data_IF_155979095333
#
_entry.id   IF_155979095333
#
_cell.length_a   1.000
_cell.length_b   1.000
_cell.length_c   1.000
_cell.angle_alpha   90.00
_cell.angle_beta   90.00
_cell.angle_gamma   90.00
#
_symmetry.space_group_name_H-M   'P 1'
#
loop_
_entity.id
_entity.type
_entity.pdbx_description
1 polymer ?
#
# COMPACT_ATOMS: atom_id res chain seq x y z
N UNK A 1 -26.42 -5.30 -5.03
CA UNK A 1 -26.16 -4.17 -5.46
C UNK A 1 -25.24 -4.33 -6.83
N UNK A 2 -25.16 -3.27 -7.59
CA UNK A 2 -24.90 -3.57 -8.98
C UNK A 2 -23.29 -3.93 -8.65
N UNK A 3 -22.41 -3.86 -9.62
CA UNK A 3 -21.24 -4.55 -9.93
C UNK A 3 -20.52 -3.02 -9.21
N UNK A 4 -19.57 -3.06 -8.57
CA UNK A 4 -18.57 -1.55 -8.81
C UNK A 4 -18.14 -1.14 -9.71
N UNK A 5 -18.28 0.01 -10.22
CA UNK A 5 -17.32 0.35 -11.11
C UNK A 5 -16.28 1.10 -11.28
N UNK A 6 -16.28 1.85 -10.12
CA UNK A 6 -14.91 2.88 -9.82
C UNK A 6 -13.99 1.73 -8.66
N UNK A 7 -13.03 1.65 -8.99
CA UNK A 7 -11.84 0.91 -8.44
C UNK A 7 -10.89 2.16 -7.19
N UNK A 8 -10.95 0.78 -6.16
CA UNK A 8 -10.24 1.74 -5.10
C UNK A 8 -8.75 1.39 -5.15
N UNK A 9 -7.85 2.06 -5.05
CA UNK A 9 -6.51 2.38 -4.35
C UNK A 9 -6.00 2.17 -3.23
N UNK A 10 -5.33 1.43 -2.39
CA UNK A 10 -5.41 2.18 -1.33
C UNK A 10 -3.22 1.65 -0.94
N UNK A 11 -2.93 2.57 -0.28
CA UNK A 11 -0.98 3.03 0.12
C UNK A 11 -1.17 1.72 1.20
N UNK A 12 -0.40 1.17 1.33
CA UNK A 12 0.16 0.23 2.11
C UNK A 12 1.17 1.10 2.83
N UNK A 13 1.64 0.72 4.53
CA UNK A 13 2.61 1.50 4.91
C UNK A 13 2.22 0.58 6.57
N UNK A 14 3.08 1.27 7.58
CA UNK A 14 2.39 0.64 9.06
C UNK A 14 1.39 0.70 9.76
N UNK A 15 0.07 0.96 9.76
CA UNK A 15 -0.93 1.37 9.50
C UNK A 15 -1.29 -0.29 9.00
N UNK A 16 -1.19 -0.70 8.10
CA UNK A 16 -1.74 -1.78 6.62
C UNK A 16 -0.93 -2.78 6.38
N UNK A 17 0.09 -2.80 7.17
CA UNK A 17 0.89 -3.73 6.60
C UNK A 17 0.69 -5.37 7.08
N UNK A 18 -0.20 -5.79 7.85
CA UNK A 18 -0.21 -7.04 8.91
C UNK A 18 -1.59 -7.63 7.96
N UNK A 19 -1.14 -8.47 7.78
CA UNK A 19 -2.22 -9.54 6.37
C UNK A 19 -3.88 -9.36 7.03
N UNK A 20 -3.74 -9.13 8.46
CA UNK A 20 -5.39 -8.98 8.89
C UNK A 20 -5.78 -7.95 8.06
N UNK A 21 -5.04 -6.98 8.33
CA UNK A 21 -5.22 -5.59 7.87
C UNK A 21 -6.02 -5.08 6.25
N UNK A 22 -4.74 -6.07 5.64
CA UNK A 22 -5.17 -6.03 4.42
C UNK A 22 -6.48 -6.84 4.05
N UNK A 23 -6.18 -7.96 4.35
CA UNK A 23 -7.90 -8.78 4.23
C UNK A 23 -9.08 -8.31 4.66
N UNK A 24 -9.29 -7.05 5.61
CA UNK A 24 -9.81 -6.45 5.86
C UNK A 24 -10.28 -5.45 4.54
N UNK A 25 -8.98 -4.57 4.30
CA UNK A 25 -9.13 -3.93 3.08
C UNK A 25 -9.65 -4.17 1.82
N UNK A 26 -9.25 -5.43 1.59
CA UNK A 26 -9.92 -6.28 0.75
C UNK A 26 -11.33 -6.47 0.72
N UNK A 27 -11.90 -6.93 1.51
CA UNK A 27 -13.04 -7.18 2.13
C UNK A 27 -14.52 -5.68 1.80
N UNK A 28 -13.26 -5.04 2.27
CA UNK A 28 -13.90 -3.31 2.23
C UNK A 28 -14.01 -2.93 0.66
N UNK A 29 -13.63 -3.62 -0.06
CA UNK A 29 -13.15 -3.15 -1.20
C UNK A 29 -11.94 -2.43 -2.54
N UNK A 30 -11.06 -2.71 -1.57
CA UNK A 30 -9.64 -1.89 -2.14
C UNK A 30 -9.70 -3.22 -3.63
N UNK A 31 -9.16 -2.57 -4.36
CA UNK A 31 -9.14 -3.12 -5.82
C UNK A 31 -7.20 -3.41 -6.46
N UNK A 32 -6.69 -1.84 -5.59
CA UNK A 32 -4.90 -2.37 -6.00
C UNK A 32 -4.47 -1.63 -4.04
N UNK A 33 -3.19 -2.40 -4.59
CA UNK A 33 -1.96 -1.87 -3.80
C UNK A 33 -1.27 -0.97 -4.52
N UNK A 34 -1.07 0.49 -3.22
CA UNK A 34 0.15 0.74 -3.51
C UNK A 34 1.05 1.15 -2.83
N UNK A 35 2.68 0.67 -3.90
CA UNK A 35 3.55 0.74 -2.86
C UNK A 35 4.22 1.85 -2.87
N UNK A 36 4.40 3.14 -1.88
CA UNK A 36 5.08 4.25 -1.83
C UNK A 36 6.46 3.89 -1.78
N UNK A 37 7.09 4.16 -2.86
CA UNK A 37 9.46 3.81 -2.74
C UNK A 37 9.73 5.23 -2.15
N UNK A 38 9.14 6.10 -1.85
CA UNK A 38 9.47 7.38 -1.14
C UNK A 38 10.13 6.95 0.02
N UNK A 39 9.14 6.01 0.77
CA UNK A 39 9.73 5.14 1.80
C UNK A 39 9.44 4.01 2.26
N UNK A 40 10.48 3.09 3.09
CA UNK A 40 10.60 1.86 3.63
C UNK A 40 11.88 1.29 2.87
N UNK A 41 12.33 0.30 3.15
CA UNK A 41 13.40 -0.38 2.34
C UNK A 41 12.86 -1.31 1.36
N UNK A 42 13.66 -2.25 0.38
CA UNK A 42 13.29 -3.07 -0.40
C UNK A 42 12.29 -4.00 0.25
N UNK A 43 12.99 -4.81 1.18
CA UNK A 43 12.69 -5.69 1.99
C UNK A 43 11.34 -5.57 2.70
N UNK A 44 11.15 -4.63 3.40
CA UNK A 44 9.83 -4.06 3.90
C UNK A 44 8.78 -4.25 2.51
N UNK A 45 9.07 -3.17 1.32
CA UNK A 45 8.02 -3.69 0.36
C UNK A 45 7.70 -5.41 -0.44
N UNK A 46 9.16 -6.05 0.28
CA UNK A 46 8.71 -7.31 -0.32
C UNK A 46 7.78 -7.74 0.51
N UNK A 47 8.11 -8.01 1.76
CA UNK A 47 6.99 -8.32 2.76
C UNK A 47 5.35 -7.64 3.01
N UNK A 48 5.49 -6.24 2.09
CA UNK A 48 4.18 -5.84 1.82
C UNK A 48 3.71 -6.93 0.82
N UNK A 49 4.22 -7.05 -0.20
CA UNK A 49 3.94 -7.31 -1.54
C UNK A 49 3.32 -9.11 -1.09
N UNK A 50 4.20 -9.80 -0.59
CA UNK A 50 3.99 -11.22 0.06
C UNK A 50 2.84 -11.15 0.85
N UNK A 51 2.91 -10.25 2.12
CA UNK A 51 1.23 -9.81 2.65
C UNK A 51 0.25 -10.27 2.08
N UNK A 52 0.46 -9.27 1.04
CA UNK A 52 -0.77 -9.02 -0.25
C UNK A 52 -1.17 -9.91 -1.02
N UNK A 53 -0.55 -10.37 -1.58
CA UNK A 53 -0.77 -11.78 -2.28
C UNK A 53 -1.26 -12.67 -1.67
N UNK A 54 -0.71 -13.37 -0.43
CA UNK A 54 -1.32 -13.95 0.72
C UNK A 54 -2.76 -13.85 0.77
N UNK A 55 -2.98 -12.23 1.42
CA UNK A 55 -4.43 -11.90 1.35
C UNK A 55 -5.55 -12.06 0.38
N UNK A 56 -4.88 -11.66 -0.80
CA UNK A 56 -5.52 -12.12 -1.97
C UNK A 56 -5.81 -13.61 -2.33
N UNK A 57 -5.34 -13.95 -2.30
CA UNK A 57 -5.35 -15.71 -2.97
C UNK A 57 -6.11 -16.38 -1.40
N UNK A 58 -6.13 -15.79 0.10
CA UNK A 58 -7.10 -16.36 0.89
C UNK A 58 -8.43 -15.95 1.02
N UNK A 59 -8.98 -14.84 0.17
CA UNK A 59 -9.89 -14.57 -0.26
C UNK A 59 -10.47 -14.55 -1.70
N UNK A 60 -10.06 -15.16 -2.68
CA UNK A 60 -10.29 -15.50 -4.07
C UNK A 60 -10.73 -14.02 -4.76
N UNK A 61 -9.93 -13.29 -4.10
CA UNK A 61 -9.66 -11.87 -5.06
C UNK A 61 -8.77 -11.49 -5.82
N UNK A 62 -8.67 -10.77 -6.55
CA UNK A 62 -7.61 -10.42 -7.31
C UNK A 62 -7.35 -8.66 -7.31
N UNK A 63 -6.27 -8.41 -6.83
CA UNK A 63 -6.02 -6.77 -6.94
C UNK A 63 -4.46 -6.74 -7.72
N UNK A 64 -4.53 -5.75 -7.82
CA UNK A 64 -2.69 -5.10 -8.61
C UNK A 64 -2.16 -4.64 -7.68
N UNK A 65 -0.74 -4.56 -7.82
CA UNK A 65 0.05 -4.02 -7.19
C UNK A 65 0.78 -3.07 -7.55
N UNK A 66 0.82 -1.97 -7.45
CA UNK A 66 0.95 -0.42 -7.90
C UNK A 66 2.43 0.41 -6.99
N UNK A 67 3.84 -0.13 -8.28
CA UNK A 67 4.85 0.77 -7.37
C UNK A 67 5.12 2.02 -7.62
N UNK A 68 4.84 2.85 -7.06
CA UNK A 68 5.19 4.01 -7.08
C UNK A 68 6.47 4.79 -7.15
N UNK A 69 7.01 5.40 -8.10
CA UNK A 69 8.46 5.78 -7.91
C UNK A 69 8.72 7.19 -7.03
N UNK A 70 9.44 7.39 -6.57
CA UNK A 70 9.94 8.69 -5.82
C UNK A 70 9.69 9.54 -6.94
N UNK A 71 10.69 9.66 -7.94
CA UNK A 71 11.07 10.95 -8.75
C UNK A 71 11.67 12.06 -8.30
N UNK A 72 11.70 13.22 -9.07
CA UNK A 72 12.91 14.38 -8.11
C UNK A 72 12.02 14.82 -6.82
N UNK A 73 13.20 15.10 -5.85
CA UNK A 73 12.53 15.19 -4.48
C UNK A 73 13.09 17.06 -4.48
N UNK A 74 12.34 17.38 -4.06
CA UNK A 74 12.45 19.10 -3.92
C UNK A 74 11.64 18.81 -2.49
N UNK A 75 12.71 20.03 -1.27
CA UNK A 75 12.29 19.11 0.47
C UNK A 75 13.20 20.56 0.77
N UNK A 76 12.65 20.90 1.72
CA UNK A 76 13.39 21.63 3.11
C UNK A 76 13.94 20.64 4.18
N UNK A 77 15.20 21.03 4.29
CA UNK A 77 15.99 20.19 5.31
C UNK A 77 15.63 20.20 6.41
N UNK A 78 16.09 19.95 7.57
CA UNK A 78 16.12 20.11 9.04
C UNK A 78 15.87 21.27 9.72
N UNK A 79 15.19 22.22 9.63
CA UNK A 79 14.89 23.52 10.54
C UNK A 79 15.57 23.58 11.39
N UNK A 80 16.07 24.74 12.04
CA UNK A 80 16.85 25.68 13.24
C UNK A 80 15.70 24.83 14.28
N UNK A 81 16.13 24.40 15.61
CA UNK A 81 14.96 24.82 16.91
C UNK A 81 15.60 25.96 16.76
N UNK A 82 14.33 26.83 17.47
CA UNK A 82 14.10 28.13 17.56
C UNK A 82 14.76 27.90 19.17
N UNK A 83 15.73 29.11 19.38
CA UNK A 83 16.24 29.36 20.62
C UNK A 83 15.26 30.20 21.65
#
# INVERSE_FOLDING_TARGET
MPLKRTKIICTLGPASEKRRTMEAMIRAGMNAARLNFSHGSHQHHERLIRNARAAARRLGATIALIGDLQGPKLRVGLLPRRA
#
